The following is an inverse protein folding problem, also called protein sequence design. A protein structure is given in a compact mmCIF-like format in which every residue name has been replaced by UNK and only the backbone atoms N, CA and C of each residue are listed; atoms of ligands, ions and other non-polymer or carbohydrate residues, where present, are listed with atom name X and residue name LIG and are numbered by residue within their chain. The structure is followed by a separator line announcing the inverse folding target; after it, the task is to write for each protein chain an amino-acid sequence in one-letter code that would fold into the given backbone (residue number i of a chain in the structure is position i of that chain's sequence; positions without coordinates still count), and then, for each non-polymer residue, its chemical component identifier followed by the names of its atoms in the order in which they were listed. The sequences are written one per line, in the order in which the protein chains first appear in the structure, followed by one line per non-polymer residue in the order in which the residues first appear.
data_IF_110894468501
#
_entry.id   IF_110894468501
#
_cell.length_a   1.000
_cell.length_b   1.000
_cell.length_c   1.000
_cell.angle_alpha   90.00
_cell.angle_beta   90.00
_cell.angle_gamma   90.00
#
_symmetry.space_group_name_H-M   'P 1'
#
loop_
_entity.id
_entity.type
_entity.pdbx_description
1 polymer ?
#
# COMPACT_ATOMS: atom_id res chain seq x y z
N UNK A 1 -13.54 -25.12 27.09
CA UNK A 1 -13.35 -25.05 25.55
C UNK A 1 -11.98 -24.19 25.48
N UNK A 2 -11.42 -23.42 25.21
CA UNK A 2 -10.51 -22.30 25.10
C UNK A 2 -10.33 -22.25 23.15
N UNK A 3 -11.39 -21.38 22.42
CA UNK A 3 -10.88 -21.51 21.63
C UNK A 3 -10.27 -20.53 21.02
N UNK A 4 -8.67 -21.36 20.66
CA UNK A 4 -7.34 -20.52 20.57
C UNK A 4 -8.13 -20.23 19.06
N UNK A 5 -7.80 -19.11 18.60
CA UNK A 5 -7.77 -18.90 16.89
C UNK A 5 -6.21 -18.46 16.90
N UNK A 6 -5.65 -19.32 16.41
CA UNK A 6 -4.30 -19.24 15.51
C UNK A 6 -3.80 -18.65 14.74
N UNK A 7 -3.54 -17.93 14.18
CA UNK A 7 -2.95 -16.66 13.15
C UNK A 7 -1.97 -17.74 12.34
N UNK A 8 -1.61 -18.24 11.24
CA UNK A 8 -0.98 -19.23 10.88
C UNK A 8 -0.01 -18.24 9.79
N UNK A 9 0.93 -18.13 9.18
CA UNK A 9 1.74 -17.72 8.22
C UNK A 9 1.00 -17.77 6.52
N UNK A 10 0.50 -18.91 6.55
CA UNK A 10 -0.51 -19.03 5.26
C UNK A 10 -1.45 -18.22 4.84
N UNK A 11 -1.77 -17.63 6.37
CA UNK A 11 -3.08 -16.16 6.32
C UNK A 11 -2.36 -15.17 5.99
N UNK A 12 -1.19 -14.92 5.98
CA UNK A 12 -0.33 -13.41 5.03
C UNK A 12 -0.31 -13.42 3.66
N UNK A 13 -0.83 -15.23 2.95
CA UNK A 13 -1.57 -14.84 1.33
C UNK A 13 -2.87 -15.39 1.19
N UNK A 14 -3.62 -13.99 0.86
CA UNK A 14 -4.78 -14.43 0.56
C UNK A 14 -5.14 -13.94 -1.13
N UNK A 15 -6.05 -14.99 -1.46
CA UNK A 15 -7.02 -14.33 -3.02
C UNK A 15 -8.09 -13.71 -2.33
N UNK A 16 -8.47 -12.36 -3.14
CA UNK A 16 -9.64 -12.15 -3.27
C UNK A 16 -10.19 -12.40 -3.85
N UNK A 17 -11.51 -12.62 -4.81
CA UNK A 17 -12.10 -13.04 -5.27
C UNK A 17 -13.25 -11.06 -6.05
N UNK A 18 -12.85 -10.85 -5.00
CA UNK A 18 -13.58 -9.24 -5.83
C UNK A 18 -12.52 -8.12 -6.21
N UNK A 19 -11.56 -9.01 -6.98
CA UNK A 19 -11.09 -7.87 -7.88
C UNK A 19 -11.34 -7.39 -9.27
N UNK A 20 -12.31 -8.13 -9.09
CA UNK A 20 -13.12 -7.70 -10.62
C UNK A 20 -13.85 -6.35 -10.89
N UNK A 21 -13.77 -5.89 -9.58
CA UNK A 21 -14.46 -4.76 -9.06
C UNK A 21 -13.41 -3.41 -9.56
N UNK A 22 -11.91 -3.46 -9.78
CA UNK A 22 -10.91 -2.92 -10.36
C UNK A 22 -11.63 -2.73 -12.10
N UNK A 23 -11.22 -1.78 -12.56
CA UNK A 23 -11.26 -1.47 -14.02
C UNK A 23 -10.57 -2.27 -15.11
N UNK A 24 -11.54 -3.66 -15.14
CA UNK A 24 -10.85 -4.63 -16.27
C UNK A 24 -11.40 -4.52 -17.56
N UNK A 25 -12.21 -3.86 -18.34
CA UNK A 25 -12.92 -3.75 -19.48
C UNK A 25 -13.94 -4.94 -19.83
N UNK A 26 -14.37 -5.55 -18.81
CA UNK A 26 -15.28 -6.77 -19.34
C UNK A 26 -14.58 -8.13 -19.90
N UNK A 27 -13.39 -8.10 -20.38
CA UNK A 27 -13.12 -9.27 -20.60
C UNK A 27 -11.97 -10.31 -20.32
N UNK A 28 -12.16 -10.20 -18.94
CA UNK A 28 -11.59 -11.68 -17.91
C UNK A 28 -12.52 -12.60 -17.45
N UNK A 29 -12.60 -13.84 -17.18
CA UNK A 29 -13.34 -14.78 -16.75
C UNK A 29 -12.62 -14.64 -15.40
N UNK A 30 -14.24 -15.18 -14.49
CA UNK A 30 -13.92 -14.61 -12.96
C UNK A 30 -12.59 -15.11 -12.51
N UNK A 31 -12.45 -16.23 -12.64
CA UNK A 31 -11.40 -17.04 -12.40
C UNK A 31 -9.74 -16.02 -12.41
N UNK A 32 -9.96 -15.07 -13.61
CA UNK A 32 -8.18 -14.43 -13.41
C UNK A 32 -8.62 -13.07 -13.23
N UNK A 33 -10.12 -12.71 -12.80
CA UNK A 33 -10.08 -11.64 -12.41
C UNK A 33 -9.82 -11.35 -10.87
N UNK A 34 -8.72 -12.35 -10.12
CA UNK A 34 -8.58 -12.74 -9.15
C UNK A 34 -7.70 -12.00 -8.27
N UNK A 35 -7.40 -10.98 -7.22
CA UNK A 35 -6.43 -10.22 -6.65
C UNK A 35 -5.70 -11.15 -5.48
N UNK A 36 -4.44 -10.96 -5.62
CA UNK A 36 -3.64 -11.63 -4.13
C UNK A 36 -3.48 -10.89 -3.36
N UNK A 37 -3.15 -10.77 -2.03
CA UNK A 37 -2.77 -9.73 -1.08
C UNK A 37 -1.23 -10.29 -0.58
N UNK A 38 -0.31 -10.17 -0.65
CA UNK A 38 0.92 -10.43 -0.27
C UNK A 38 1.15 -9.70 1.26
N UNK A 39 1.76 -9.83 2.12
CA UNK A 39 2.42 -9.13 3.14
C UNK A 39 3.65 -8.29 2.82
N UNK A 40 3.93 -6.80 2.93
CA UNK A 40 4.83 -6.27 2.71
C UNK A 40 5.41 -6.30 4.11
N UNK A 41 7.04 -6.72 4.08
CA UNK A 41 7.64 -6.55 5.39
C UNK A 41 8.34 -5.24 5.60
N UNK A 42 8.59 -4.54 4.20
CA UNK A 42 9.41 -3.14 4.34
C UNK A 42 8.55 -2.51 5.49
N UNK A 43 6.96 -2.67 5.43
CA UNK A 43 6.06 -1.83 6.50
C UNK A 43 5.91 -2.52 8.17
N UNK A 44 6.17 -1.96 8.90
CA UNK A 44 5.43 -2.69 10.20
C UNK A 44 4.01 -2.61 10.56
N UNK A 45 3.62 -4.04 11.09
CA UNK A 45 2.19 -4.19 11.75
C UNK A 45 2.29 -3.47 12.28
N UNK A 46 1.06 -3.13 12.68
CA UNK A 46 0.32 -2.43 14.14
C UNK A 46 -1.01 -2.72 14.88
N UNK A 47 -1.35 -2.36 15.83
CA UNK A 47 -2.73 -2.99 16.39
C UNK A 47 -3.40 -1.50 16.72
N UNK A 48 -4.35 -1.73 16.41
CA UNK A 48 -5.57 -0.51 16.57
C UNK A 48 -6.59 -1.06 18.04
N UNK A 49 -7.17 -0.38 18.18
CA UNK A 49 -8.73 -0.29 19.20
C UNK A 49 -9.43 -0.62 18.14
N UNK A 50 -10.10 -1.92 18.25
CA UNK A 50 -11.89 -2.21 18.03
C UNK A 50 -12.58 -2.36 18.05
N UNK A 51 -13.68 -2.60 17.76
CA UNK A 51 -15.16 -2.44 18.57
C UNK A 51 -14.94 -3.33 19.54
N UNK A 52 -15.98 -3.14 20.60
CA UNK A 52 -16.44 -4.11 21.83
C UNK A 52 -15.27 -4.83 23.05
N UNK A 53 -14.17 -3.18 22.83
CA UNK A 53 -13.38 -3.58 23.81
C UNK A 53 -11.62 -4.60 22.86
N UNK A 54 -11.95 -4.91 21.60
CA UNK A 54 -11.18 -5.66 20.76
C UNK A 54 -9.85 -4.92 20.55
N UNK A 55 -9.17 -5.76 20.40
CA UNK A 55 -8.01 -5.20 19.09
C UNK A 55 -7.60 -5.86 18.39
N UNK A 56 -7.61 -5.04 16.86
CA UNK A 56 -6.78 -5.48 15.58
C UNK A 56 -5.98 -5.38 15.27
N UNK A 57 -5.34 -6.13 14.85
CA UNK A 57 -3.75 -6.59 13.93
C UNK A 57 -4.55 -6.30 12.38
N UNK A 58 -3.39 -4.68 12.36
CA UNK A 58 -3.08 -4.47 10.71
C UNK A 58 -1.90 -4.80 10.10
N UNK A 59 -1.69 -5.52 9.22
CA UNK A 59 -0.97 -6.29 8.12
C UNK A 59 -0.91 -5.80 7.07
N UNK A 60 0.39 -4.61 6.60
CA UNK A 60 0.18 -3.88 5.60
C UNK A 60 0.93 -4.78 4.57
N UNK A 61 0.05 -4.81 3.57
CA UNK A 61 -0.03 -5.96 2.24
C UNK A 61 0.10 -5.21 0.84
N UNK A 62 1.17 -5.91 0.20
CA UNK A 62 0.28 -5.13 -1.48
C UNK A 62 -0.53 -6.11 -2.19
N UNK A 63 -1.47 -5.61 -2.95
CA UNK A 63 -2.63 -6.21 -3.84
C UNK A 63 -1.88 -6.21 -5.15
N UNK A 64 -1.94 -7.53 -5.85
CA UNK A 64 -1.81 -8.16 -7.04
C UNK A 64 -2.67 -8.85 -8.07
N UNK A 65 -2.32 -8.40 -9.13
CA UNK A 65 -3.65 -9.70 -9.81
C UNK A 65 -2.59 -11.00 -10.21
N UNK A 66 -3.33 -11.59 -10.56
CA UNK A 66 -2.97 -13.02 -11.28
C UNK A 66 -1.76 -12.88 -12.01
N UNK A 67 -1.90 -11.84 -13.16
CA UNK A 67 -0.57 -11.63 -14.56
C UNK A 67 0.37 -10.89 -13.52
N UNK A 68 0.33 -10.85 -12.21
CA UNK A 68 1.62 -9.85 -11.73
C UNK A 68 1.40 -8.26 -11.54
N UNK A 69 -0.22 -7.97 -11.91
CA UNK A 69 -0.34 -6.18 -12.53
C UNK A 69 -0.75 -5.80 -10.90
N UNK A 70 -0.11 -4.06 -10.53
CA UNK A 70 -0.54 -3.94 -9.55
C UNK A 70 -1.70 -3.25 -9.35
N UNK A 71 -2.67 -3.50 -8.52
CA UNK A 71 -4.27 -3.30 -8.02
C UNK A 71 -3.47 -2.25 -6.77
N UNK A 72 -2.99 -2.50 -6.40
CA UNK A 72 -2.35 -1.10 -5.43
C UNK A 72 -1.95 0.31 -5.64
N UNK A 73 -1.32 0.93 -4.98
CA UNK A 73 -0.76 2.12 -5.14
C UNK A 73 0.74 1.62 -4.47
N UNK A 74 0.83 0.84 -3.65
CA UNK A 74 1.42 0.54 -2.54
C UNK A 74 3.26 -0.39 -3.66
N UNK A 75 2.69 -1.32 -4.43
CA UNK A 75 3.38 -2.07 -5.20
C UNK A 75 3.89 -1.06 -6.60
N UNK A 76 3.55 0.41 -6.67
CA UNK A 76 3.79 1.04 -7.79
C UNK A 76 4.85 2.06 -7.10
N UNK A 77 4.85 2.15 -5.96
CA UNK A 77 5.59 3.24 -5.08
C UNK A 77 7.04 2.41 -4.80
N UNK A 78 6.64 0.97 -4.28
CA UNK A 78 7.83 0.15 -4.17
C UNK A 78 9.03 -0.02 -5.43
N UNK A 79 8.26 -0.49 -6.57
CA UNK A 79 8.93 -0.28 -8.10
C UNK A 79 9.73 1.00 -8.12
N UNK A 80 9.00 1.78 -8.03
CA UNK A 80 9.52 3.38 -8.38
C UNK A 80 10.71 3.28 -7.50
N UNK A 81 10.49 3.71 -6.46
CA UNK A 81 11.67 3.76 -5.01
C UNK A 81 12.76 2.57 -5.51
N UNK A 82 12.68 1.53 -6.18
CA UNK A 82 13.81 0.40 -6.61
C UNK A 82 14.72 1.11 -7.48
N UNK A 83 13.36 1.71 -8.82
CA UNK A 83 14.15 2.44 -9.99
C UNK A 83 15.14 3.68 -9.85
N UNK A 84 14.82 4.67 -8.80
CA UNK A 84 15.31 5.63 -8.18
C UNK A 84 16.61 5.32 -7.75
N UNK A 85 16.44 3.99 -6.35
CA UNK A 85 17.21 4.12 -6.11
C UNK A 85 18.67 3.14 -7.25
N UNK A 86 18.32 2.28 -8.43
CA UNK A 86 18.86 1.89 -9.26
C UNK A 86 19.94 2.99 -9.83
N UNK A 87 18.96 3.88 -10.45
CA UNK A 87 19.16 5.21 -11.50
C UNK A 87 20.63 5.87 -10.81
N UNK A 88 20.17 6.46 -9.38
CA UNK A 88 21.25 6.92 -8.48
C UNK A 88 22.21 6.79 -8.06
N UNK A 89 22.06 4.81 -8.25
CA UNK A 89 23.68 4.30 -7.29
C UNK A 89 24.45 4.18 -8.99
N UNK A 90 24.14 4.09 -10.53
CA UNK A 90 24.83 4.22 -11.31
C UNK A 90 25.35 5.67 -11.38
N UNK A 91 24.85 6.76 -11.29
CA UNK A 91 25.32 8.05 -11.35
C UNK A 91 26.40 8.13 -10.58
N UNK A 92 26.14 7.73 -8.90
CA UNK A 92 27.00 8.10 -7.86
C UNK A 92 28.33 7.42 -7.86
N UNK A 93 28.41 5.93 -8.73
CA UNK A 93 29.49 5.01 -9.63
C UNK A 93 30.13 6.27 -10.25
N UNK A 94 29.59 6.80 -11.43
CA UNK A 94 29.69 7.89 -12.69
C UNK A 94 30.78 9.29 -11.79
N UNK A 95 30.52 9.28 -11.09
CA UNK A 95 30.87 10.56 -10.34
C UNK A 95 32.01 10.53 -9.06
N UNK A 96 31.99 9.50 -8.26
CA UNK A 96 33.02 8.71 -7.49
C UNK A 96 33.27 7.34 -8.13
N UNK A 97 34.07 7.60 -9.08
CA UNK A 97 34.92 6.20 -9.77
C UNK A 97 35.84 5.78 -8.62
N UNK A 98 35.32 4.40 -8.73
CA UNK A 98 36.02 3.39 -7.46
C UNK A 98 37.24 2.47 -8.07
N UNK A 99 38.58 2.84 -7.61
CA UNK A 99 39.66 2.02 -8.21
C UNK A 99 39.26 0.51 -8.78
N UNK A 100 39.70 0.14 -9.86
CA UNK A 100 39.36 -1.38 -10.79
C UNK A 100 39.63 -2.35 -9.44
N UNK A 101 38.47 -3.29 -9.08
CA UNK A 101 38.68 -4.41 -7.93
C UNK A 101 37.88 -3.89 -6.78
N UNK A 102 37.86 -2.23 -6.43
CA UNK A 102 37.11 -2.31 -4.92
C UNK A 102 35.26 -2.02 -5.26
N UNK A 103 34.89 -2.15 -4.44
CA UNK A 103 33.50 -1.99 -3.78
C UNK A 103 32.84 -1.00 -4.11
N UNK A 104 31.54 -0.78 -5.09
CA UNK A 104 31.13 0.49 -5.22
C UNK A 104 30.43 1.43 -3.71
N UNK A 105 30.98 2.93 -3.57
CA UNK A 105 30.46 3.34 -2.13
C UNK A 105 28.96 3.31 -1.79
N UNK A 106 28.47 3.32 -2.63
CA UNK A 106 26.94 3.41 -2.50
C UNK A 106 26.23 2.56 -3.59
N UNK A 107 25.68 1.27 -2.51
CA UNK A 107 25.21 -0.11 -3.36
C UNK A 107 23.38 0.27 -2.99
N UNK A 108 22.93 1.20 -2.24
CA UNK A 108 21.44 1.42 -2.27
C UNK A 108 21.28 3.09 -1.15
N UNK A 109 20.13 3.67 -2.36
CA UNK A 109 19.52 4.90 -2.13
C UNK A 109 18.22 4.92 -1.54
N UNK A 110 18.43 5.36 -0.15
CA UNK A 110 16.99 5.53 0.30
C UNK A 110 15.47 7.07 -0.20
N UNK A 111 15.12 7.05 -0.47
CA UNK A 111 14.20 7.91 -0.33
C UNK A 111 13.16 8.54 0.93
N UNK A 112 13.46 9.84 1.34
CA UNK A 112 12.60 10.32 2.33
C UNK A 112 11.33 10.91 1.60
N UNK A 113 10.21 11.00 2.47
CA UNK A 113 9.39 11.97 2.65
C UNK A 113 8.37 12.59 3.90
N UNK A 114 8.27 13.82 3.95
CA UNK A 114 8.14 14.58 4.31
C UNK A 114 6.82 14.94 4.45
N UNK A 115 5.20 14.62 4.73
CA UNK A 115 4.48 15.13 4.18
C UNK A 115 3.25 15.96 5.54
N UNK A 116 2.52 16.96 4.32
CA UNK A 116 1.93 17.98 5.14
C UNK A 116 0.51 17.53 5.40
N UNK A 117 -0.68 18.04 5.97
CA UNK A 117 -1.86 17.90 5.69
C UNK A 117 -2.54 18.48 6.81
N UNK A 118 -3.54 19.06 5.44
CA UNK A 118 -4.51 20.36 5.92
C UNK A 118 -5.88 19.51 5.58
N UNK A 119 -6.46 19.92 6.77
CA UNK A 119 -8.10 19.54 6.71
C UNK A 119 -8.71 20.42 7.55
N UNK A 120 -10.19 20.88 7.09
CA UNK A 120 -11.21 21.45 7.66
C UNK A 120 -11.99 20.69 8.37
N UNK A 121 -12.67 21.36 9.92
CA UNK A 121 -13.60 20.72 10.76
C UNK A 121 -14.92 21.45 10.72
N UNK A 122 -15.85 21.10 10.49
CA UNK A 122 -17.13 21.24 10.87
C UNK A 122 -18.00 20.23 12.03
N UNK A 123 -18.67 21.28 12.69
CA UNK A 123 -19.63 20.77 13.65
C UNK A 123 -20.24 19.90 13.01
N UNK A 124 -20.87 18.41 13.61
CA UNK A 124 -21.09 17.46 13.21
C UNK A 124 -22.78 17.50 12.34
N UNK A 125 -23.61 18.17 13.49
CA UNK A 125 -24.82 18.79 13.45
C UNK A 125 -25.31 19.51 12.26
N UNK A 126 -24.02 20.86 12.31
CA UNK A 126 -24.44 21.33 11.09
C UNK A 126 -23.65 20.92 9.56
N UNK A 127 -22.74 19.51 9.66
CA UNK A 127 -22.45 18.99 8.37
C UNK A 127 -23.21 18.22 8.06
N UNK A 128 -24.60 17.28 9.03
CA UNK A 128 -25.50 16.74 9.13
C UNK A 128 -26.58 17.38 8.00
N UNK A 129 -26.84 18.42 7.92
CA UNK A 129 -27.66 19.66 7.55
C UNK A 129 -26.85 19.85 6.28
N UNK A 130 -26.01 19.52 6.10
CA UNK A 130 -25.73 19.63 4.69
C UNK A 130 -25.17 18.20 3.62
N UNK A 131 -26.48 17.67 2.87
CA UNK A 131 -26.29 16.72 2.03
C UNK A 131 -25.21 16.96 1.03
N UNK A 132 -24.93 17.97 0.27
CA UNK A 132 -23.90 17.81 -0.48
C UNK A 132 -22.71 17.92 -0.43
N UNK A 133 -22.05 18.07 0.97
CA UNK A 133 -21.25 17.82 1.93
C UNK A 133 -20.60 16.50 2.15
N UNK A 134 -21.76 15.57 2.79
CA UNK A 134 -21.55 14.65 2.74
C UNK A 134 -21.51 13.63 1.63
N UNK A 135 -22.14 14.02 0.83
CA UNK A 135 -22.38 13.15 -1.04
C UNK A 135 -20.75 13.67 -1.06
N UNK A 136 -20.38 14.82 -1.73
CA UNK A 136 -19.53 14.84 -2.41
C UNK A 136 -18.01 15.86 -1.87
N UNK A 137 -18.06 15.84 -0.19
CA UNK A 137 -16.80 16.05 0.43
C UNK A 137 -16.74 18.15 0.67
N UNK A 138 -17.23 18.28 -0.52
CA UNK A 138 -17.76 19.94 -0.42
C UNK A 138 -18.93 20.82 -0.80
N UNK A 139 -18.87 21.82 -0.65
CA UNK A 139 -19.91 22.56 -0.95
C UNK A 139 -20.32 22.42 -2.45
N UNK A 140 -21.35 22.36 -2.62
CA UNK A 140 -22.37 22.91 -3.89
C UNK A 140 -23.01 24.18 -3.44
N UNK A 141 -22.64 24.84 -5.02
CA UNK A 141 -23.76 26.56 -4.64
C UNK A 141 -24.86 26.12 -5.66
#
# INVERSE_FOLDING_TARGET
TTAIDAFSGSQLLQAEPDASSFPSGGMRSTFEARGYTVWDTTSPMFIQEGPHGTSVLYIPSVFISYNGDALDEKTVLLRSTAQVSKACCELLSLIESVPVGAQPRTNHVFTTLGTEQEYFLIDRSLYSLRPDLKTTGRTLI
#
